data_IF_913256842021
#
_entry.id   IF_913256842021
#
_cell.length_a   1.000
_cell.length_b   1.000
_cell.length_c   1.000
_cell.angle_alpha   90.00
_cell.angle_beta   90.00
_cell.angle_gamma   90.00
#
_symmetry.space_group_name_H-M   'P 1'
#
loop_
_entity.id
_entity.type
_entity.pdbx_description
1 polymer ?
#
# COMPACT_ATOMS: atom_id res chain seq x y z
N UNK A 1 25.15 -4.22 2.14
CA UNK A 1 24.10 -4.44 1.36
C UNK A 1 23.14 -5.28 1.60
N UNK A 2 24.07 -6.69 1.54
CA UNK A 2 23.03 -8.20 1.84
C UNK A 2 22.45 -8.26 3.02
N UNK A 3 23.23 -7.72 3.74
CA UNK A 3 22.71 -7.54 5.46
C UNK A 3 21.49 -6.73 5.76
N UNK A 4 21.41 -5.71 4.66
CA UNK A 4 20.18 -4.42 4.47
C UNK A 4 19.15 -5.15 3.99
N UNK A 5 19.09 -5.80 2.61
CA UNK A 5 17.87 -6.61 2.31
C UNK A 5 17.69 -7.26 3.10
N UNK A 6 18.33 -8.15 3.76
CA UNK A 6 18.16 -9.58 5.15
C UNK A 6 17.02 -8.50 5.94
N UNK A 7 17.54 -7.29 6.60
CA UNK A 7 16.95 -6.68 7.81
C UNK A 7 15.28 -5.94 6.68
N UNK A 8 15.82 -5.49 5.70
CA UNK A 8 13.79 -4.99 5.09
C UNK A 8 12.99 -6.26 5.13
N UNK A 9 13.64 -7.75 4.96
CA UNK A 9 12.98 -8.98 4.74
C UNK A 9 12.47 -9.49 5.74
N UNK A 10 13.04 -9.04 6.76
CA UNK A 10 12.55 -9.79 8.63
C UNK A 10 11.45 -8.39 8.63
N UNK A 11 11.70 -7.10 8.74
CA UNK A 11 11.12 -5.55 8.97
C UNK A 11 9.94 -6.20 8.35
N UNK A 12 9.94 -6.78 6.93
CA UNK A 12 8.34 -6.66 6.18
C UNK A 12 8.02 -8.11 6.69
N UNK A 13 8.39 -9.05 6.91
CA UNK A 13 7.66 -10.09 7.46
C UNK A 13 7.06 -10.12 8.86
N UNK A 14 7.85 -9.82 9.73
CA UNK A 14 7.28 -8.80 11.08
C UNK A 14 5.83 -7.80 10.82
N UNK A 15 5.77 -7.16 10.14
CA UNK A 15 4.99 -6.42 9.50
C UNK A 15 3.79 -7.18 9.30
N UNK A 16 4.23 -7.97 8.69
CA UNK A 16 3.02 -8.93 8.21
C UNK A 16 2.25 -9.48 9.58
N UNK A 17 3.03 -10.13 10.39
CA UNK A 17 2.53 -10.28 11.75
C UNK A 17 1.60 -9.62 12.95
N UNK A 18 1.96 -7.94 12.48
CA UNK A 18 1.75 -6.71 13.03
C UNK A 18 0.31 -6.49 12.23
N UNK A 19 0.73 -6.61 10.99
CA UNK A 19 -0.90 -6.16 9.88
C UNK A 19 -1.84 -7.67 10.77
N UNK A 20 -1.42 -8.91 10.85
CA UNK A 20 -2.49 -9.67 11.41
C UNK A 20 -3.04 -9.61 12.77
N UNK A 21 -1.93 -8.92 13.93
CA UNK A 21 -2.94 -8.59 14.77
C UNK A 21 -3.71 -7.58 15.09
N UNK A 22 -2.96 -6.47 14.23
CA UNK A 22 -4.18 -5.15 14.02
C UNK A 22 -5.60 -5.14 13.87
N UNK A 23 -4.91 -6.08 12.43
CA UNK A 23 -5.99 -5.96 12.12
C UNK A 23 -7.22 -7.18 12.26
N UNK A 24 -8.73 -6.91 12.73
CA UNK A 24 -9.44 -6.75 13.41
C UNK A 24 -10.41 -7.14 12.25
N UNK A 25 -10.99 -6.87 11.40
CA UNK A 25 -12.09 -7.26 10.60
C UNK A 25 -11.16 -8.14 9.39
N UNK A 26 -9.47 -8.33 9.14
CA UNK A 26 -9.01 -9.72 8.39
C UNK A 26 -9.44 -8.88 6.94
N UNK A 27 -8.36 -7.55 6.72
CA UNK A 27 -8.98 -6.94 5.10
C UNK A 27 -8.01 -7.96 4.49
N UNK A 28 -8.11 -9.03 3.91
CA UNK A 28 -7.26 -9.52 2.68
C UNK A 28 -6.70 -8.75 2.12
N UNK A 29 -7.26 -7.16 1.53
CA UNK A 29 -6.38 -6.75 0.51
C UNK A 29 -5.12 -5.75 1.11
N UNK A 30 -5.59 -5.58 2.80
CA UNK A 30 -4.31 -4.66 3.38
C UNK A 30 -2.90 -6.48 3.40
N UNK A 31 -3.83 -7.51 3.78
CA UNK A 31 -2.82 -8.28 4.27
C UNK A 31 -2.23 -8.60 2.70
N UNK A 32 -2.77 -9.03 1.11
CA UNK A 32 -2.22 -9.33 -0.33
C UNK A 32 -0.86 -8.02 -0.38
N UNK A 33 -1.17 -6.85 0.22
CA UNK A 33 -0.56 -5.56 0.05
C UNK A 33 1.17 -6.07 1.01
N UNK A 34 1.06 -5.90 2.04
CA UNK A 34 2.16 -6.41 2.91
C UNK A 34 2.64 -7.73 2.46
N UNK A 35 2.24 -8.96 2.45
CA UNK A 35 2.63 -9.79 1.36
C UNK A 35 3.25 -9.39 0.03
N UNK A 36 2.70 -8.87 -0.38
CA UNK A 36 3.96 -8.23 -1.60
C UNK A 36 5.15 -7.24 -1.44
N UNK A 37 5.17 -6.70 -0.70
CA UNK A 37 6.47 -6.21 0.05
C UNK A 37 7.18 -6.91 0.35
N UNK A 38 6.57 -8.01 1.16
CA UNK A 38 7.50 -8.75 1.85
C UNK A 38 8.24 -9.66 0.41
N UNK A 39 7.14 -9.98 -0.19
CA UNK A 39 7.74 -10.70 -1.30
C UNK A 39 8.71 -9.76 -2.29
N UNK A 40 8.66 -8.83 -2.86
CA UNK A 40 9.52 -7.80 -3.36
C UNK A 40 11.13 -8.01 -2.68
N UNK A 41 10.67 -7.66 -1.05
CA UNK A 41 12.03 -7.52 -0.08
C UNK A 41 12.69 -8.99 -0.04
N UNK A 42 11.99 -10.33 -0.77
CA UNK A 42 12.91 -11.49 -0.69
C UNK A 42 12.97 -11.89 -1.72
N UNK A 43 12.62 -10.85 -2.86
CA UNK A 43 13.31 -11.50 -4.25
C UNK A 43 14.84 -10.15 -3.89
N UNK A 44 14.90 -9.06 -3.73
CA UNK A 44 15.98 -8.12 -3.70
C UNK A 44 16.98 -8.77 -3.05
N UNK A 45 16.67 -9.29 -1.63
CA UNK A 45 17.60 -10.34 -0.99
C UNK A 45 18.45 -11.52 -1.47
N UNK A 46 17.74 -12.39 -2.19
CA UNK A 46 17.85 -13.59 -3.02
C UNK A 46 18.99 -13.33 -4.03
N UNK A 47 18.78 -12.03 -4.82
CA UNK A 47 19.58 -11.36 -6.13
C UNK A 47 20.62 -10.91 -4.98
N UNK A 48 21.15 -10.46 -4.09
CA UNK A 48 21.91 -9.97 -3.57
C UNK A 48 23.14 -10.78 -2.70
N UNK A 49 22.45 -12.19 -2.81
CA UNK A 49 23.08 -13.17 -2.12
C UNK A 49 23.51 -14.40 -3.33
N UNK A 50 23.18 -13.95 -4.64
CA UNK A 50 23.07 -15.02 -5.52
C UNK A 50 24.20 -15.32 -6.12
N UNK A 51 24.78 -16.90 -6.11
CA UNK A 51 25.66 -17.32 -6.95
C UNK A 51 25.65 -17.45 -7.78
N UNK A 52 25.06 -17.50 -8.63
CA UNK A 52 25.04 -17.08 -10.07
C UNK A 52 24.21 -16.32 -11.03
N UNK A 53 24.16 -15.91 -12.13
CA UNK A 53 23.44 -15.41 -12.93
C UNK A 53 21.45 -15.79 -12.99
N UNK A 54 21.84 -17.32 -12.56
CA UNK A 54 20.33 -18.02 -12.85
C UNK A 54 19.44 -18.06 -11.66
N UNK A 55 20.08 -18.01 -10.90
CA UNK A 55 19.46 -17.76 -9.08
C UNK A 55 19.50 -16.22 -8.89
N UNK A 56 20.10 -15.30 -9.36
CA UNK A 56 19.60 -13.59 -9.75
C UNK A 56 18.63 -13.48 -10.29
N UNK A 57 18.29 -13.92 -11.60
CA UNK A 57 17.04 -13.82 -12.29
C UNK A 57 15.92 -14.44 -11.86
N UNK A 58 16.28 -15.81 -10.79
CA UNK A 58 15.16 -16.01 -10.34
C UNK A 58 14.46 -15.25 -9.49
N UNK A 59 15.41 -14.49 -8.63
CA UNK A 59 15.10 -13.70 -6.78
C UNK A 59 14.58 -12.32 -7.82
N UNK A 60 15.28 -11.62 -9.39
CA UNK A 60 14.42 -11.05 -9.83
C UNK A 60 12.96 -11.20 -10.32
N UNK A 61 12.90 -12.15 -10.63
CA UNK A 61 11.05 -12.90 -10.91
C UNK A 61 10.46 -12.54 -9.65
N UNK A 62 10.83 -12.93 -8.37
CA UNK A 62 10.04 -13.11 -7.10
C UNK A 62 9.88 -11.49 -6.92
N UNK A 63 11.25 -10.47 -6.80
CA UNK A 63 10.83 -9.37 -6.35
C UNK A 63 9.55 -8.64 -7.73
N UNK A 64 9.54 -8.53 -9.12
CA UNK A 64 8.75 -8.61 -9.50
C UNK A 64 7.16 -8.49 -9.17
N UNK A 65 6.99 -9.80 -8.86
CA UNK A 65 5.81 -10.59 -8.13
C UNK A 65 5.17 -9.69 -7.02
N UNK A 66 6.07 -9.63 -6.33
CA UNK A 66 5.54 -7.90 -5.02
C UNK A 66 5.53 -6.75 -6.18
N UNK A 67 6.53 -6.22 -6.83
CA UNK A 67 6.45 -4.95 -7.00
C UNK A 67 5.70 -4.83 -7.93
N UNK A 68 4.98 -5.42 -9.00
CA UNK A 68 3.83 -5.20 -10.32
C UNK A 68 2.47 -5.43 -9.26
N UNK A 69 2.09 -6.30 -8.00
CA UNK A 69 0.53 -5.92 -7.16
C UNK A 69 0.81 -5.11 -6.64
N UNK A 70 1.69 -4.24 -6.04
CA UNK A 70 1.64 -3.35 -5.10
C UNK A 70 1.14 -1.98 -5.03
N UNK A 71 1.33 -1.46 -6.38
CA UNK A 71 0.53 -0.14 -6.73
C UNK A 71 -1.11 -0.63 -6.87
N UNK A 72 -1.46 -1.74 -7.73
CA UNK A 72 -2.51 -2.15 -7.56
C UNK A 72 -3.22 -1.87 -6.13
N UNK A 73 -2.75 -3.57 -5.46
CA UNK A 73 -3.21 -3.05 -3.85
C UNK A 73 -3.15 -1.76 -3.00
N UNK A 74 -2.08 -1.50 -3.34
CA UNK A 74 -2.18 0.72 -2.52
C UNK A 74 -3.36 1.21 -3.12
N UNK A 75 -3.80 1.12 -4.76
CA UNK A 75 -4.27 1.76 -4.96
C UNK A 75 -6.17 1.71 -4.50
N UNK A 76 -6.46 0.12 -4.52
CA UNK A 76 -7.47 -0.49 -3.86
C UNK A 76 -7.78 -0.22 -2.63
N UNK A 77 -6.69 0.15 -1.87
CA UNK A 77 -6.54 0.49 -0.53
C UNK A 77 -7.07 1.92 -0.36
N UNK A 78 -6.93 2.61 -0.92
CA UNK A 78 -6.82 3.92 -0.88
C UNK A 78 -8.40 4.26 -1.12
N UNK A 79 -8.95 3.49 -2.10
CA UNK A 79 -9.92 3.79 -2.70
C UNK A 79 -10.86 2.93 -1.65
N UNK A 80 -10.72 2.28 -1.14
CA UNK A 80 -11.55 1.67 0.32
C UNK A 80 -11.80 2.73 1.37
N UNK A 81 -10.29 3.23 1.10
CA UNK A 81 -10.44 4.07 2.92
C UNK A 81 -10.79 5.72 2.65
N UNK A 82 -11.05 6.20 1.03
CA UNK A 82 -11.70 7.19 0.97
C UNK A 82 -13.49 7.50 0.66
N UNK A 83 -13.31 5.86 0.47
CA UNK A 83 -15.14 5.54 0.51
C UNK A 83 -15.60 5.80 -0.54
N UNK A 84 -14.88 5.26 -1.74
CA UNK A 84 -14.94 6.13 -3.45
C UNK A 84 -16.05 4.63 -3.24
N UNK A 85 -17.06 5.10 -4.31
CA UNK A 85 -17.79 4.27 -5.46
C UNK A 85 -17.53 4.35 -6.76
N UNK A 86 -16.78 2.95 -7.09
CA UNK A 86 -15.80 2.76 -8.35
C UNK A 86 -16.75 1.47 -9.03
N UNK A 87 -16.97 2.00 -10.90
CA UNK A 87 -17.63 0.69 -11.39
C UNK A 87 -16.68 -0.27 -10.92
N UNK A 88 -17.64 -1.50 -11.09
CA UNK A 88 -17.12 -2.62 -10.96
C UNK A 88 -16.28 -3.75 -11.52
N UNK A 89 -16.59 -3.07 -12.91
CA UNK A 89 -15.09 -3.72 -14.04
C UNK A 89 -13.30 -2.94 -13.29
N UNK A 90 -13.65 -1.50 -12.84
CA UNK A 90 -12.45 -1.16 -12.71
C UNK A 90 -11.23 -2.35 -12.24
N UNK A 91 -11.13 -2.51 -11.23
CA UNK A 91 -10.59 -3.95 -10.55
C UNK A 91 -9.90 -4.61 -11.46
N UNK A 92 -11.21 -5.30 -11.82
CA UNK A 92 -10.39 -6.53 -12.56
C UNK A 92 -9.86 -6.20 -14.29
N UNK A 93 -10.02 -5.23 -14.80
CA UNK A 93 -9.54 -4.40 -15.91
C UNK A 93 -8.34 -3.95 -15.06
N UNK A 94 -7.53 -3.63 -14.29
CA UNK A 94 -6.32 -3.03 -13.56
C UNK A 94 -5.64 -3.90 -13.47
N UNK A 95 -6.35 -5.54 -12.39
CA UNK A 95 -5.57 -6.52 -12.49
C UNK A 95 -5.44 -7.22 -13.49
N UNK A 96 -5.81 -7.15 -15.24
CA UNK A 96 -5.78 -7.66 -16.01
C UNK A 96 -4.38 -7.14 -16.74
N UNK A 97 -4.67 -5.51 -16.54
CA UNK A 97 -3.39 -4.67 -16.88
C UNK A 97 -1.61 -5.23 -16.22
N UNK A 98 -2.25 -5.15 -14.82
CA UNK A 98 -0.99 -6.08 -14.07
C UNK A 98 -0.25 -7.15 -14.15
N UNK A 99 -1.50 -8.14 -14.61
CA UNK A 99 -0.75 -9.03 -14.81
C UNK A 99 -0.35 -9.38 -16.00
N UNK A 100 -0.87 -8.52 -17.16
CA UNK A 100 0.19 -8.27 -18.43
C UNK A 100 1.54 -7.84 -18.47
N UNK A 101 1.36 -6.84 -17.81
CA UNK A 101 2.98 -6.27 -17.47
C UNK A 101 3.74 -6.92 -16.65
N UNK A 102 3.21 -8.29 -15.58
CA UNK A 102 3.62 -8.99 -14.99
C UNK A 102 4.35 -10.08 -16.04
N UNK A 103 3.84 -10.79 -16.57
CA UNK A 103 4.09 -11.20 -17.73
C UNK A 103 5.59 -10.80 -18.49
N UNK A 104 5.93 -9.68 -19.33
CA UNK A 104 6.75 -8.77 -19.65
C UNK A 104 7.80 -8.85 -18.58
N UNK A 105 7.27 -8.39 -17.48
CA UNK A 105 8.82 -8.11 -16.45
C UNK A 105 9.16 -9.64 -16.01
N UNK A 106 8.40 -10.62 -16.04
CA UNK A 106 9.41 -12.31 -15.92
C UNK A 106 9.98 -12.59 -17.31
N UNK A 107 9.86 -11.96 -18.72
CA UNK A 107 11.38 -12.32 -19.50
C UNK A 107 12.37 -12.17 -20.09
N UNK A 108 13.02 -11.32 -18.98
CA UNK A 108 14.31 -11.92 -18.46
C UNK A 108 15.24 -12.80 -18.10
N UNK A 109 15.68 -13.38 -19.00
CA UNK A 109 17.22 -14.60 -19.30
C UNK A 109 15.87 -15.45 -20.46
N UNK A 110 15.35 -15.21 -20.76
CA UNK A 110 14.35 -16.00 -22.11
C UNK A 110 14.44 -15.27 -23.43
N UNK A 111 13.81 -13.68 -23.09
CA UNK A 111 13.92 -12.65 -24.10
C UNK A 111 14.14 -11.86 -24.22
N UNK A 112 14.67 -10.97 -24.94
CA UNK A 112 15.53 -9.69 -25.14
C UNK A 112 14.87 -8.27 -24.74
N UNK A 113 13.50 -8.69 -24.52
CA UNK A 113 12.93 -7.47 -24.78
C UNK A 113 12.26 -6.41 -23.43
N UNK A 114 12.52 -7.07 -22.25
CA UNK A 114 12.24 -6.34 -21.18
C UNK A 114 13.87 -5.73 -20.83
N UNK A 115 15.21 -6.91 -20.53
CA UNK A 115 16.25 -6.74 -20.71
C UNK A 115 17.31 -7.22 -22.13
N UNK A 116 17.85 -5.92 -22.33
CA UNK A 116 18.39 -6.36 -23.77
C UNK A 116 19.76 -7.72 -23.22
N UNK A 117 20.63 -7.19 -21.94
CA UNK A 117 21.60 -7.82 -21.77
C UNK A 117 21.45 -7.80 -20.03
N UNK A 118 22.30 -9.04 -19.71
CA UNK A 118 21.83 -9.01 -18.02
C UNK A 118 23.08 -10.14 -17.51
N UNK A 119 23.81 -9.50 -16.71
CA UNK A 119 25.16 -9.89 -16.06
C UNK A 119 24.95 -9.62 -14.42
N UNK A 120 25.58 -10.40 -13.39
CA UNK A 120 25.89 -10.60 -12.56
C UNK A 120 27.26 -9.84 -12.15
N UNK A 121 27.72 -8.68 -10.62
CA UNK A 121 28.91 -8.16 -10.78
C UNK A 121 28.81 -8.70 -9.16
N UNK A 122 29.46 -9.45 -8.39
CA UNK A 122 30.05 -9.47 -7.09
C UNK A 122 31.28 -8.17 -6.97
N UNK A 123 30.65 -7.48 -5.70
CA UNK A 123 31.67 -6.14 -5.07
C UNK A 123 31.19 -6.03 -3.85
N UNK A 124 32.12 -6.24 -3.00
CA UNK A 124 31.93 -6.22 -1.38
C UNK A 124 31.54 -7.23 -1.29
N UNK A 125 31.42 -8.65 -1.25
CA UNK A 125 30.70 -9.71 -1.25
C UNK A 125 29.03 -9.62 -1.42
N UNK A 126 28.75 -8.91 -1.99
CA UNK A 126 26.97 -8.71 -2.74
C UNK A 126 27.12 -8.75 -4.10
N UNK A 127 26.14 -9.57 -4.92
CA UNK A 127 26.10 -9.69 -6.04
C UNK A 127 24.74 -8.69 -6.66
N UNK A 128 25.44 -8.37 -7.32
CA UNK A 128 24.24 -7.26 -8.28
C UNK A 128 23.74 -8.06 -9.53
N UNK A 129 22.64 -7.17 -10.06
CA UNK A 129 21.92 -7.78 -11.16
C UNK A 129 22.61 -6.23 -12.16
N UNK A 130 23.35 -6.21 -13.58
CA UNK A 130 23.64 -5.07 -13.77
C UNK A 130 22.66 -5.55 -14.99
N UNK A 131 21.99 -4.26 -15.69
CA UNK A 131 21.07 -4.54 -16.59
C UNK A 131 21.01 -3.29 -17.71
N UNK A 132 21.03 -4.15 -18.84
CA UNK A 132 20.84 -3.50 -20.12
C UNK A 132 18.99 -3.23 -20.22
N UNK A 133 18.89 -1.93 -20.30
CA UNK A 133 17.50 -2.17 -20.28
C UNK A 133 16.98 -2.04 -22.19
N UNK A 134 15.93 -2.99 -22.04
CA UNK A 134 15.42 -3.08 -23.29
C UNK A 134 13.97 -1.97 -23.68
N UNK A 135 13.13 -2.80 -25.05
CA UNK A 135 12.38 -1.61 -25.13
C UNK A 135 10.87 -1.60 -24.37
N UNK A 136 10.70 -2.55 -23.73
CA UNK A 136 9.77 -3.20 -22.82
C UNK A 136 9.73 -2.49 -22.06
N UNK A 137 10.87 -2.39 -20.88
CA UNK A 137 11.01 -1.51 -20.20
C UNK A 137 10.68 -0.49 -19.40
N UNK A 138 10.35 0.51 -20.68
CA UNK A 138 9.54 1.54 -20.33
C UNK A 138 7.79 1.17 -20.16
N UNK A 139 7.22 0.47 -20.70
CA UNK A 139 6.26 -0.07 -20.29
C UNK A 139 5.80 -0.29 -18.49
N UNK A 140 6.86 -0.36 -17.85
CA UNK A 140 6.94 -0.58 -16.68
C UNK A 140 7.20 0.66 -15.79
N UNK A 141 7.76 1.65 -16.25
CA UNK A 141 7.87 3.02 -16.22
C UNK A 141 6.57 3.72 -16.25
N UNK A 142 5.90 3.57 -17.50
CA UNK A 142 4.58 4.23 -17.38
C UNK A 142 3.54 3.43 -16.92
N UNK A 143 3.69 2.19 -16.10
CA UNK A 143 2.41 1.26 -15.65
C UNK A 143 2.49 2.19 -14.21
N UNK A 144 3.78 2.59 -13.53
CA UNK A 144 3.92 3.15 -12.57
C UNK A 144 3.52 4.34 -11.76
N UNK A 145 3.83 5.03 -12.90
CA UNK A 145 3.61 6.35 -13.06
C UNK A 145 1.96 6.40 -13.10
N UNK A 146 1.32 5.76 -13.60
CA UNK A 146 -0.18 5.59 -14.00
C UNK A 146 -0.73 5.68 -12.75
N UNK A 147 -0.13 4.75 -12.20
CA UNK A 147 -0.75 4.13 -10.66
C UNK A 147 -0.52 5.25 -9.92
N UNK A 148 0.82 5.81 -9.86
CA UNK A 148 1.16 7.00 -9.11
C UNK A 148 -0.02 8.48 -9.55
N UNK A 149 0.02 8.82 -10.29
CA UNK A 149 -0.86 9.94 -10.69
C UNK A 149 -2.77 9.37 -10.53
N UNK A 150 -3.03 8.37 -10.81
CA UNK A 150 -4.37 8.04 -9.69
C UNK A 150 -4.40 8.17 -8.42
N UNK A 151 -3.28 7.15 -7.72
CA UNK A 151 -3.46 6.96 -6.45
C UNK A 151 -3.62 8.87 -5.78
N UNK A 152 -2.66 9.83 -6.50
CA UNK A 152 -2.97 11.18 -5.99
C UNK A 152 -4.36 11.80 -6.56
N UNK A 153 -4.52 11.30 -7.74
CA UNK A 153 -5.83 12.11 -8.09
C UNK A 153 -7.08 11.72 -7.16
N UNK A 154 -7.16 10.27 -7.07
CA UNK A 154 -8.11 9.26 -5.88
C UNK A 154 -8.01 10.91 -4.70
N UNK A 155 -6.93 10.68 -3.81
CA UNK A 155 -6.90 11.45 -2.77
C UNK A 155 -7.35 12.58 -2.83
N UNK A 156 -6.62 13.62 -4.01
CA UNK A 156 -7.23 14.98 -3.78
C UNK A 156 -8.52 15.07 -4.16
N UNK A 157 -9.85 14.15 -4.94
CA UNK A 157 -10.86 14.14 -5.81
C UNK A 157 -11.34 14.17 -3.61
N UNK A 158 -11.05 12.87 -3.31
CA UNK A 158 -11.81 12.71 -1.85
C UNK A 158 -11.22 13.56 -1.17
N UNK A 159 -10.50 14.42 -0.82
CA UNK A 159 -10.12 16.10 0.06
C UNK A 159 -10.75 16.43 -0.05
N UNK A 160 -10.97 17.63 -1.73
CA UNK A 160 -11.92 17.98 -2.22
C UNK A 160 -13.89 17.96 -2.11
N UNK A 161 -14.26 16.98 -2.03
CA UNK A 161 -15.33 16.59 -1.69
C UNK A 161 -15.57 16.51 -0.37
N UNK A 162 -14.37 16.61 0.55
CA UNK A 162 -14.52 16.26 2.16
C UNK A 162 -15.48 14.85 2.43
N UNK A 163 -14.95 13.73 1.51
CA UNK A 163 -15.56 12.71 1.93
C UNK A 163 -14.19 11.88 2.65
N UNK A 164 -13.24 12.36 2.47
CA UNK A 164 -12.30 12.41 4.12
C UNK A 164 -12.30 13.53 5.10
N UNK A 165 -13.17 12.83 6.29
CA UNK A 165 -13.58 13.81 7.25
C UNK A 165 -11.81 14.43 7.94
N UNK A 166 -11.04 13.92 7.94
CA UNK A 166 -9.92 14.11 8.59
C UNK A 166 -8.61 14.56 7.71
N UNK A 167 -7.98 15.81 8.45
CA UNK A 167 -7.11 16.18 7.52
C UNK A 167 -5.78 15.26 7.67
N UNK A 168 -5.90 14.82 8.48
CA UNK A 168 -4.60 14.08 9.53
C UNK A 168 -4.73 12.36 8.20
N UNK A 169 -6.02 12.21 8.09
CA UNK A 169 -5.95 10.70 6.72
C UNK A 169 -5.73 11.26 6.22
N UNK A 170 -6.14 12.09 5.25
CA UNK A 170 -5.15 12.57 3.93
C UNK A 170 -4.16 13.41 3.68
N UNK A 171 -3.70 13.56 5.03
CA UNK A 171 -2.12 13.46 5.39
C UNK A 171 -1.51 11.97 4.92
N UNK A 172 -1.30 11.53 5.95
CA UNK A 172 -0.72 10.18 5.39
C UNK A 172 -1.09 9.43 4.71
N UNK A 173 -1.98 9.20 3.83
CA UNK A 173 -2.15 9.09 2.41
C UNK A 173 -1.31 9.84 1.89
N UNK A 174 -1.72 10.83 1.51
CA UNK A 174 -0.70 11.65 0.92
C UNK A 174 0.49 11.58 1.42
N UNK A 175 1.38 11.64 2.27
CA UNK A 175 2.60 11.18 2.72
C UNK A 175 3.41 10.14 2.06
N UNK A 176 2.52 8.63 2.66
CA UNK A 176 2.70 7.41 1.70
C UNK A 176 3.03 7.31 0.22
N UNK A 177 2.37 7.87 -0.85
CA UNK A 177 2.12 7.91 -1.96
C UNK A 177 3.61 8.52 -2.24
N UNK A 178 3.45 9.93 -1.95
CA UNK A 178 4.92 11.10 -1.95
C UNK A 178 6.02 10.49 -1.83
N UNK A 179 6.27 9.81 -0.67
CA UNK A 179 7.48 9.43 -0.40
C UNK A 179 7.83 8.11 -0.87
N UNK A 180 6.50 7.30 -1.90
CA UNK A 180 7.60 6.34 -2.80
C UNK A 180 7.76 6.50 -4.41
N UNK A 181 6.98 8.52 -4.34
CA UNK A 181 7.41 8.41 -5.90
C UNK A 181 8.50 9.95 -5.49
N UNK A 182 9.08 10.27 -4.27
CA UNK A 182 10.05 10.95 -3.82
C UNK A 182 11.37 10.43 -4.31
N UNK A 183 11.23 9.20 -3.50
CA UNK A 183 12.84 7.86 -3.58
C UNK A 183 12.57 7.18 -4.96
N UNK A 184 11.09 6.64 -5.64
CA UNK A 184 11.91 6.61 -6.96
C UNK A 184 12.11 7.36 -7.72
N UNK A 185 11.87 8.44 -7.55
CA UNK A 185 12.86 9.37 -8.62
C UNK A 185 14.34 9.79 -8.33
N UNK A 186 14.63 10.01 -6.83
CA UNK A 186 15.95 9.82 -6.24
C UNK A 186 16.74 8.83 -6.77
N UNK A 187 16.10 7.75 -7.20
CA UNK A 187 16.53 6.63 -7.48
C UNK A 187 17.12 6.45 -8.91
N UNK A 188 16.41 7.82 -9.68
CA UNK A 188 16.47 7.33 -11.07
C UNK A 188 17.86 8.38 -10.85
N UNK A 189 18.25 9.07 -10.20
CA UNK A 189 19.66 9.89 -10.06
C UNK A 189 21.02 8.76 -9.42
N UNK A 190 20.50 8.37 -8.21
CA UNK A 190 21.66 7.60 -7.23
C UNK A 190 22.11 6.35 -7.89
N UNK A 191 22.60 5.82 -9.26
CA UNK A 191 22.59 4.52 -10.07
C UNK A 191 23.56 3.63 -9.21
N UNK A 192 23.33 3.66 -8.12
CA UNK A 192 24.58 2.69 -7.37
C UNK A 192 23.64 1.59 -6.56
N UNK A 193 23.36 0.89 -6.96
CA UNK A 193 23.72 -0.58 -6.65
C UNK A 193 22.30 -1.39 -5.58
N UNK A 194 21.83 -0.12 -4.83
CA UNK A 194 21.29 -0.41 -3.79
C UNK A 194 19.59 0.00 -4.29
N UNK A 195 18.33 -0.45 -4.34
CA UNK A 195 17.11 -0.34 -4.14
C UNK A 195 16.26 0.26 -3.55
N UNK A 196 16.40 1.21 -3.91
CA UNK A 196 15.70 2.67 -2.76
C UNK A 196 14.24 2.38 -1.92
N UNK A 197 13.84 1.99 -3.54
CA UNK A 197 11.96 1.65 -3.69
C UNK A 197 11.69 0.86 -3.18
N UNK A 198 12.52 -0.45 -2.30
CA UNK A 198 11.85 -1.26 -1.19
C UNK A 198 12.17 -0.82 0.18
N UNK A 199 12.96 0.49 0.09
CA UNK A 199 12.60 0.67 2.02
C UNK A 199 11.41 2.13 1.71
N UNK A 200 11.35 2.37 0.18
CA UNK A 200 9.95 3.44 -0.02
C UNK A 200 8.57 2.48 0.68
N UNK A 201 8.45 1.27 0.01
CA UNK A 201 7.14 0.17 0.31
C UNK A 201 7.29 -0.19 2.01
N UNK A 202 8.64 -0.25 2.69
CA UNK A 202 8.55 -0.41 3.94
C UNK A 202 7.92 0.41 4.92
N UNK A 203 8.11 1.77 4.53
CA UNK A 203 8.03 3.40 4.81
C UNK A 203 6.37 3.17 4.75
N UNK A 204 5.69 2.98 3.39
CA UNK A 204 4.61 3.01 3.17
C UNK A 204 3.33 2.39 3.78
N UNK A 205 4.21 0.25 4.09
CA UNK A 205 3.69 0.06 4.89
C UNK A 205 3.25 0.38 6.36
N UNK A 206 4.13 1.21 7.05
CA UNK A 206 4.15 1.56 8.18
C UNK A 206 3.02 3.05 8.06
N UNK A 207 3.23 3.59 7.38
CA UNK A 207 2.02 5.03 7.42
C UNK A 207 0.93 4.18 7.21
N UNK A 208 0.58 3.28 6.44
CA UNK A 208 -1.04 2.65 5.62
C UNK A 208 -1.14 1.71 7.49
N UNK A 209 -0.79 1.46 7.94
CA UNK A 209 -0.93 0.34 9.06
C UNK A 209 -1.24 1.27 10.58
N UNK A 210 -0.20 2.27 10.54
CA UNK A 210 -0.99 3.88 11.64
C UNK A 210 -2.09 3.85 11.06
N UNK A 211 -2.42 4.37 9.73
CA UNK A 211 -3.52 5.25 9.56
C UNK A 211 -4.63 4.20 9.98
N UNK A 212 -4.20 2.92 9.45
CA UNK A 212 -5.54 1.71 9.53
C UNK A 212 -5.83 1.26 10.94
N UNK A 213 -4.84 1.24 11.94
CA UNK A 213 -5.03 1.23 13.52
C UNK A 213 -5.54 2.80 13.72
N UNK A 214 -5.41 4.31 13.37
CA UNK A 214 -5.88 5.19 13.75
C UNK A 214 -7.72 4.78 13.50
N UNK A 215 -7.83 4.34 11.76
CA UNK A 215 -9.26 4.11 11.83
C UNK A 215 -10.03 2.72 12.88
N UNK A 216 -9.55 2.07 12.85
CA UNK A 216 -9.76 0.65 14.03
C UNK A 216 -10.77 1.51 15.42
N UNK A 217 -9.72 2.11 16.14
CA UNK A 217 -9.50 2.88 16.87
C UNK A 217 -10.82 4.03 17.21
N UNK A 218 -10.84 4.94 16.47
CA UNK A 218 -11.65 5.49 16.18
C UNK A 218 -12.63 6.10 15.04
N UNK A 219 -12.94 4.64 14.49
CA UNK A 219 -13.91 4.87 12.85
C UNK A 219 -15.14 3.89 14.07
N UNK A 220 -16.17 5.20 13.72
CA UNK A 220 -17.83 4.46 13.30
C UNK A 220 -18.25 3.86 12.49
N UNK A 221 -18.51 2.57 12.05
CA UNK A 221 -19.10 1.39 11.36
C UNK A 221 -20.57 2.36 10.79
N UNK A 222 -20.83 2.65 9.71
CA UNK A 222 -21.96 3.04 8.65
C UNK A 222 -22.51 1.83 8.32
N UNK A 223 -23.87 1.71 8.20
CA UNK A 223 -24.70 1.06 7.85
C UNK A 223 -24.46 -0.16 6.38
N UNK A 224 -23.37 0.08 5.74
CA UNK A 224 -22.99 -0.56 4.11
C UNK A 224 -21.38 -0.64 4.22
N UNK A 225 -21.07 -0.81 5.76
CA UNK A 225 -19.67 -1.20 6.47
C UNK A 225 -18.77 -0.29 5.92
N UNK A 226 -18.75 1.00 5.43
CA UNK A 226 -17.95 1.85 5.31
C UNK A 226 -17.39 2.13 6.77
N UNK A 227 -16.43 2.82 7.08
CA UNK A 227 -15.98 3.38 8.07
C UNK A 227 -16.03 5.01 8.07
N UNK A 228 -17.50 5.44 8.80
CA UNK A 228 -17.32 6.90 9.71
C UNK A 228 -16.26 7.14 10.32
N UNK A 229 -15.36 8.29 9.79
CA UNK A 229 -15.04 8.66 11.17
C UNK A 229 -15.61 10.39 11.70
N UNK A 230 -16.43 9.86 12.30
CA UNK A 230 -16.95 11.58 13.44
C UNK A 230 -15.88 12.49 13.63
N UNK A 231 -15.88 13.41 13.04
CA UNK A 231 -14.58 14.78 13.23
C UNK A 231 -15.34 15.52 13.94
N UNK A 232 -16.26 15.41 15.12
CA UNK A 232 -17.03 16.51 15.60
C UNK A 232 -18.08 15.93 16.38
N UNK A 233 -17.81 16.12 17.92
CA UNK A 233 -18.92 15.85 18.88
C UNK A 233 -20.43 16.03 18.11
N UNK A 234 -20.72 17.21 17.78
CA UNK A 234 -21.81 17.60 17.09
C UNK A 234 -21.87 16.74 15.43
N UNK A 235 -21.41 16.22 14.84
CA UNK A 235 -21.73 15.08 13.62
C UNK A 235 -21.95 14.06 14.65
N UNK A 236 -21.27 13.71 15.34
CA UNK A 236 -21.73 11.92 16.30
C UNK A 236 -22.83 12.26 16.78
N UNK A 237 -23.44 13.68 17.31
CA UNK A 237 -24.82 13.50 17.79
C UNK A 237 -25.74 13.73 16.34
N UNK A 238 -25.53 14.47 15.22
CA UNK A 238 -26.41 14.53 14.84
C UNK A 238 -26.77 12.87 13.77
N UNK A 239 -25.63 12.26 14.02
CA UNK A 239 -25.76 10.81 13.24
C UNK A 239 -26.56 9.69 14.85
N UNK A 240 -26.37 10.15 15.72
CA UNK A 240 -26.66 9.16 16.59
C UNK A 240 -28.40 10.07 16.98
N UNK A 241 -28.48 11.33 16.83
CA UNK A 241 -30.21 11.66 16.81
C UNK A 241 -30.48 11.61 15.49
N UNK A 242 -30.38 11.28 13.94
CA UNK A 242 -30.86 10.82 13.08
C UNK A 242 -31.19 9.12 13.74
N UNK A 243 -30.20 8.41 13.90
CA UNK A 243 -30.22 6.78 14.12
C UNK A 243 -31.34 7.18 15.44
N UNK A 244 -31.55 7.34 15.79
CA UNK A 244 -32.67 7.54 17.05
C UNK A 244 -33.91 7.70 16.72
N UNK A 245 -34.11 8.15 15.75
CA UNK A 245 -35.89 9.15 14.89
C UNK A 245 -36.09 7.58 13.98
N UNK A 246 -35.54 6.93 13.69
CA UNK A 246 -35.67 6.04 12.83
C UNK A 246 -36.34 4.88 13.30
N UNK A 247 -37.77 5.30 14.00
CA UNK A 247 -38.77 4.22 14.24
C UNK A 247 -38.86 3.00 13.72
N UNK A 248 -38.27 2.46 13.07
CA UNK A 248 -38.64 0.99 12.91
C UNK A 248 -37.45 -0.23 12.84
N UNK A 249 -37.97 -1.27 13.25
CA UNK A 249 -38.06 -2.47 14.18
C UNK A 249 -36.43 -3.08 13.59
N UNK A 250 -35.83 -2.39 13.07
CA UNK A 250 -34.11 -3.48 12.67
C UNK A 250 -33.16 -2.12 13.04
N UNK A 251 -33.13 -1.73 14.32
CA UNK A 251 -31.92 -0.48 14.76
C UNK A 251 -31.80 -0.94 15.76
N UNK A 252 -30.53 -2.08 16.30
CA UNK A 252 -29.69 -2.08 17.26
C UNK A 252 -28.43 -1.86 16.31
N UNK A 253 -28.22 -0.28 15.58
CA UNK A 253 -27.12 0.22 15.25
C UNK A 253 -25.68 0.26 15.84
N UNK A 254 -26.07 0.80 17.61
CA UNK A 254 -24.89 0.91 18.34
C UNK A 254 -25.45 -0.15 19.52
N UNK A 255 -24.40 -0.66 20.38
CA UNK A 255 -24.70 -1.01 21.30
C UNK A 255 -24.20 -0.30 22.15
N UNK A 256 -24.49 -0.31 23.72
CA UNK A 256 -24.51 0.85 24.99
C UNK A 256 -22.88 1.21 24.62
N UNK A 257 -22.31 0.10 24.68
CA UNK A 257 -20.66 -0.08 24.44
C UNK A 257 -20.18 0.57 23.37
N UNK A 258 -20.50 1.12 22.31
CA UNK A 258 -20.25 1.76 21.29
C UNK A 258 -20.49 3.29 21.66
N UNK A 259 -21.61 3.37 22.20
CA UNK A 259 -22.02 4.74 22.82
C UNK A 259 -21.02 5.33 23.77
N UNK A 260 -20.86 4.57 24.52
CA UNK A 260 -19.65 4.88 25.74
C UNK A 260 -18.47 5.01 25.29
N UNK A 261 -17.79 4.10 23.95
CA UNK A 261 -16.93 4.49 23.40
C UNK A 261 -16.82 5.91 22.31
N UNK A 262 -17.89 6.25 22.05
CA UNK A 262 -17.92 7.60 21.43
C UNK A 262 -17.90 8.67 22.56
N UNK A 263 -18.54 8.55 23.35
CA UNK A 263 -18.76 9.89 24.86
C UNK A 263 -17.01 9.76 25.34
N UNK A 264 -16.51 8.52 25.28
CA UNK A 264 -14.66 8.38 25.79
C UNK A 264 -14.26 9.51 24.57
N UNK A 265 -14.07 9.37 23.66
CA UNK A 265 -13.38 9.80 22.49
C UNK A 265 -13.91 11.36 22.53
N UNK A 266 -15.19 11.94 22.92
CA UNK A 266 -15.09 13.19 23.29
C UNK A 266 -14.57 13.73 24.42
N UNK A 267 -14.73 12.90 25.22
CA UNK A 267 -13.68 13.59 26.55
C UNK A 267 -12.14 13.48 26.37
N UNK A 268 -11.59 12.58 25.53
CA UNK A 268 -10.05 12.70 25.39
C UNK A 268 -9.71 13.61 24.32
N UNK A 269 -10.90 14.42 22.96
CA UNK A 269 -10.75 15.21 22.42
C UNK A 269 -10.59 16.90 23.59
N UNK A 270 -11.77 16.99 23.81
CA UNK A 270 -11.81 18.13 24.74
C UNK A 270 -10.57 18.09 25.94
N UNK A 271 -9.99 17.55 26.02
CA UNK A 271 -8.69 17.71 26.47
C UNK A 271 -7.36 17.83 26.09
N UNK A 272 -7.69 17.83 24.52
CA UNK A 272 -6.33 18.15 23.69
C UNK A 272 -6.57 19.13 22.88
N UNK A 273 -7.53 20.33 23.05
CA UNK A 273 -8.22 21.34 22.51
C UNK A 273 -7.94 22.37 23.79
#
# INVERSE_FOLDING_TARGET
MSIAYGILCVISLALIGVCLAVDRKKDICLLLLFISVFVCNLGQFLISVAPSLSFALNGNRIAYLGQVFLPLLMLKMILNLCSLNYKKWLLPTLSLISIAVLFVTLTPGFFPCYYKNVSIEVADGVTRLIRDYGPLHLLYYIYLLSYFALMLIVIIHSAVKKKITSTLHTTFLLCAVLCSIIIWFAEQFFTRGFEFLTVSYVISELFILLLYGILQEYGIRGENGSIIIANTSKKAEEYLSGAIQSDDDSTALFSEKDIDCILACEKIVSQIT
#
